data_IF_501216779020
#
_entry.id   IF_501216779020
#
_cell.length_a   1.000
_cell.length_b   1.000
_cell.length_c   1.000
_cell.angle_alpha   90.00
_cell.angle_beta   90.00
_cell.angle_gamma   90.00
#
_symmetry.space_group_name_H-M   'P 1'
#
loop_
_entity.id
_entity.type
_entity.pdbx_description
1 polymer ?
#
# COMPACT_ATOMS: atom_id res chain seq x y z
N UNK A 1 -0.07 21.54 -8.22
CA UNK A 1 -0.75 21.18 -6.97
C UNK A 1 -0.11 21.83 -5.61
N UNK A 2 -0.83 22.69 -4.93
CA UNK A 2 -0.26 23.28 -3.84
C UNK A 2 0.30 22.70 -2.27
N UNK A 3 1.39 23.43 -1.71
CA UNK A 3 1.66 22.43 -0.16
C UNK A 3 0.22 21.91 0.40
N UNK A 4 -0.87 22.64 0.34
CA UNK A 4 -1.75 22.44 1.18
C UNK A 4 -2.74 21.53 0.92
N UNK A 5 -2.66 21.23 -0.44
CA UNK A 5 -3.42 20.07 -0.93
C UNK A 5 -2.77 18.47 -0.35
N UNK A 6 -1.18 18.53 -0.69
CA UNK A 6 -0.54 17.86 -0.32
C UNK A 6 -0.61 17.63 1.11
N UNK A 7 0.03 18.13 2.22
CA UNK A 7 -0.85 17.95 3.42
C UNK A 7 -1.97 17.24 4.04
N UNK A 8 -2.94 17.87 3.09
CA UNK A 8 -4.53 16.91 3.13
C UNK A 8 -3.94 16.05 2.62
N UNK A 9 -3.21 14.91 1.80
CA UNK A 9 -3.12 14.15 1.21
C UNK A 9 -2.56 13.19 2.51
N UNK A 10 -1.40 13.63 3.11
CA UNK A 10 -0.52 13.08 3.83
C UNK A 10 -1.21 12.79 5.49
N UNK A 11 -2.21 13.85 5.70
CA UNK A 11 -3.24 13.54 6.68
C UNK A 11 -4.19 12.91 6.60
N UNK A 12 -4.79 12.54 5.72
CA UNK A 12 -6.04 11.60 5.46
C UNK A 12 -5.10 10.31 4.96
N UNK A 13 -4.26 10.00 4.22
CA UNK A 13 -3.54 8.69 4.16
C UNK A 13 -2.89 8.38 5.79
N UNK A 14 -2.37 9.16 6.79
CA UNK A 14 -2.13 8.81 8.04
C UNK A 14 -3.08 8.29 9.16
N UNK A 15 -4.14 9.10 8.75
CA UNK A 15 -5.45 8.71 9.72
C UNK A 15 -6.32 7.26 8.96
N UNK A 16 -6.20 6.85 7.60
CA UNK A 16 -6.61 5.87 7.38
C UNK A 16 -5.64 4.71 7.81
N UNK A 17 -4.29 5.00 8.00
CA UNK A 17 -3.27 3.91 8.59
C UNK A 17 -3.27 3.74 9.60
N UNK A 18 -3.32 4.76 10.44
CA UNK A 18 -4.13 4.62 12.04
C UNK A 18 -5.39 3.66 12.02
N UNK A 19 -6.44 3.93 11.10
CA UNK A 19 -7.88 3.49 11.79
C UNK A 19 -8.23 2.02 10.83
N UNK A 20 -7.55 1.29 9.99
CA UNK A 20 -7.37 0.51 9.19
C UNK A 20 -6.30 -0.56 9.87
N UNK A 21 -4.95 -0.28 10.80
CA UNK A 21 -4.47 -1.32 11.74
C UNK A 21 -5.34 -1.78 12.49
N UNK A 22 -6.04 -0.49 13.51
CA UNK A 22 -6.90 -0.35 13.96
C UNK A 22 -8.01 -1.42 14.13
N UNK A 23 -8.61 -1.57 13.03
CA UNK A 23 -9.67 -2.67 12.75
C UNK A 23 -8.97 -4.18 12.14
N UNK A 24 -7.82 -4.08 12.12
CA UNK A 24 -7.37 -5.20 11.54
C UNK A 24 -6.88 -6.26 12.91
N UNK A 25 -6.20 -5.07 13.52
CA UNK A 25 -5.78 -5.82 14.89
C UNK A 25 -6.80 -6.46 15.65
N UNK A 26 -7.98 -6.12 15.74
CA UNK A 26 -9.15 -7.20 16.23
C UNK A 26 -9.37 -8.29 15.88
N UNK A 27 -8.96 -8.70 14.07
CA UNK A 27 -9.15 -9.80 13.72
C UNK A 27 -7.64 -10.98 14.09
N UNK A 28 -6.83 -10.28 13.92
CA UNK A 28 -5.41 -10.83 14.18
C UNK A 28 -4.78 -11.33 15.51
N UNK A 29 -5.08 -10.12 16.02
CA UNK A 29 -4.20 -9.81 17.68
C UNK A 29 -5.66 -9.74 18.57
N UNK A 30 -6.63 -10.75 18.14
CA UNK A 30 -8.31 -11.07 18.86
C UNK A 30 -7.46 -11.57 20.52
N UNK A 31 -6.73 -12.17 20.32
CA UNK A 31 -5.98 -13.61 21.28
C UNK A 31 -5.61 -11.88 22.63
N UNK A 32 -4.50 -11.20 22.11
CA UNK A 32 -4.18 -10.25 22.77
C UNK A 32 -5.08 -8.88 23.80
N UNK A 33 -5.98 -8.72 22.89
CA UNK A 33 -7.39 -8.06 23.34
C UNK A 33 -8.16 -9.05 24.45
N UNK A 34 -7.96 -9.77 24.28
CA UNK A 34 -8.99 -10.77 25.24
C UNK A 34 -8.35 -11.13 26.48
N UNK A 35 -7.05 -11.40 26.51
CA UNK A 35 -5.90 -11.80 27.78
C UNK A 35 -6.10 -10.33 28.65
N UNK A 36 -5.45 -9.20 27.64
CA UNK A 36 -5.05 -8.34 28.48
C UNK A 36 -5.92 -6.66 28.65
N UNK A 37 -7.23 -7.17 28.15
CA UNK A 37 -8.52 -6.02 28.36
C UNK A 37 -9.55 -6.40 28.86
N UNK A 38 -10.04 -7.58 27.76
CA UNK A 38 -11.70 -8.22 29.03
C UNK A 38 -11.44 -9.46 29.49
N UNK A 39 -10.37 -9.88 30.27
CA UNK A 39 -10.74 -11.05 30.90
C UNK A 39 -9.08 -10.72 32.06
N UNK A 40 -9.61 -10.15 32.90
CA UNK A 40 -10.28 -9.44 33.44
C UNK A 40 -10.68 -8.07 32.40
N UNK A 41 -11.90 -7.29 32.76
CA UNK A 41 -11.79 -5.87 32.06
C UNK A 41 -10.92 -4.73 32.96
N UNK A 42 -9.93 -4.25 31.88
CA UNK A 42 -9.17 -3.61 32.19
C UNK A 42 -9.56 -2.22 31.37
N UNK A 43 -9.92 -1.19 31.17
CA UNK A 43 -10.03 -0.02 30.72
C UNK A 43 -8.56 0.58 30.22
N UNK A 44 -7.64 0.97 30.85
CA UNK A 44 -6.99 1.10 30.69
C UNK A 44 -5.78 0.23 30.05
N UNK A 45 -5.61 -0.78 29.72
CA UNK A 45 -4.96 -1.95 29.20
C UNK A 45 -5.88 -2.13 27.90
N UNK A 46 -6.91 -1.83 27.01
CA UNK A 46 -7.79 -1.25 25.97
C UNK A 46 -7.48 -0.46 25.27
N UNK A 47 -7.36 0.91 26.40
CA UNK A 47 -6.58 2.14 25.75
C UNK A 47 -5.58 1.94 24.87
N UNK A 48 -4.25 1.54 25.84
CA UNK A 48 -3.39 1.15 25.64
C UNK A 48 -2.76 0.43 24.51
N UNK A 49 -3.56 -0.83 24.24
CA UNK A 49 -3.77 -1.21 22.83
C UNK A 49 -4.31 -0.17 21.77
N UNK A 50 -5.53 0.55 21.67
CA UNK A 50 -6.05 1.46 21.05
C UNK A 50 -4.50 2.02 20.57
N UNK A 51 -4.14 2.78 21.38
CA UNK A 51 -3.30 4.01 20.96
C UNK A 51 -1.64 3.12 20.28
N UNK A 52 -1.50 1.81 20.68
CA UNK A 52 -0.69 0.96 20.28
C UNK A 52 -0.72 0.73 18.57
N UNK A 53 -1.60 0.15 18.60
CA UNK A 53 -1.96 -0.24 17.16
C UNK A 53 -2.19 0.52 16.09
N UNK A 54 -2.72 1.90 16.46
CA UNK A 54 -2.96 3.43 15.91
C UNK A 54 -1.40 3.76 15.23
N UNK A 55 -0.37 3.97 16.71
CA UNK A 55 0.70 4.29 16.34
C UNK A 55 1.63 3.53 15.68
N UNK A 56 1.29 1.66 15.24
CA UNK A 56 1.96 0.99 14.29
C UNK A 56 0.89 1.25 13.16
N UNK A 57 -0.46 2.00 12.99
CA UNK A 57 -0.85 2.08 12.03
C UNK A 57 -0.29 3.30 11.17
N UNK A 58 0.02 4.45 12.07
CA UNK A 58 0.95 5.60 11.53
C UNK A 58 2.38 5.35 11.45
N UNK A 59 3.21 4.30 11.21
CA UNK A 59 4.65 3.71 10.87
C UNK A 59 3.85 3.36 9.51
N UNK A 60 3.11 2.54 9.34
CA UNK A 60 3.07 1.83 8.15
C UNK A 60 2.49 2.99 7.22
N UNK A 61 1.47 4.07 7.69
CA UNK A 61 1.08 4.97 6.48
C UNK A 61 2.34 5.79 5.85
N UNK A 62 3.20 5.69 7.16
CA UNK A 62 4.15 6.52 6.59
C UNK A 62 5.14 6.13 5.97
N UNK A 63 5.43 4.73 6.06
CA UNK A 63 6.33 3.73 4.96
C UNK A 63 5.46 3.94 3.37
N UNK A 64 4.21 3.57 3.57
CA UNK A 64 3.28 3.93 2.41
C UNK A 64 3.56 5.41 1.29
N UNK A 65 3.54 6.12 2.46
CA UNK A 65 3.95 7.40 1.86
C UNK A 65 5.06 7.81 1.27
N UNK A 66 6.20 7.22 1.95
CA UNK A 66 7.43 7.10 1.36
C UNK A 66 7.71 6.12 0.06
N UNK A 67 7.05 4.97 0.13
CA UNK A 67 7.02 4.18 -1.14
C UNK A 67 6.43 5.07 -2.65
N UNK A 68 5.84 5.81 -2.06
CA UNK A 68 4.54 6.62 -3.03
C UNK A 68 5.39 7.71 -3.94
N UNK A 69 5.69 8.21 -3.05
CA UNK A 69 6.99 9.64 -3.30
C UNK A 69 8.26 8.59 -4.24
N UNK A 70 8.89 8.11 -3.55
CA UNK A 70 9.82 7.13 -4.41
C UNK A 70 9.05 6.34 -5.92
N UNK A 71 8.14 6.00 -5.92
CA UNK A 71 7.20 5.53 -7.02
C UNK A 71 6.75 6.75 -8.14
N UNK A 72 6.15 7.79 -7.34
CA UNK A 72 6.34 9.15 -8.18
C UNK A 72 7.89 9.39 -8.85
N UNK A 73 8.67 9.14 -7.94
CA UNK A 73 10.04 9.95 -8.53
C UNK A 73 10.91 8.73 -9.58
N UNK A 74 10.50 7.37 -9.54
CA UNK A 74 11.17 6.34 -10.26
C UNK A 74 10.47 6.16 -11.83
N UNK A 75 8.88 6.32 -11.57
CA UNK A 75 7.75 6.95 -12.74
C UNK A 75 8.56 7.63 -13.65
N UNK A 76 8.33 8.97 -13.04
CA UNK A 76 9.12 10.70 -13.90
C UNK A 76 10.44 10.13 -14.56
N UNK A 77 11.34 9.42 -13.59
CA UNK A 77 13.15 9.22 -14.30
C UNK A 77 13.00 8.24 -15.21
N UNK A 78 12.41 7.31 -14.61
CA UNK A 78 12.32 6.21 -15.65
C UNK A 78 11.47 6.62 -17.17
N UNK A 79 10.54 7.26 -17.01
CA UNK A 79 10.20 7.92 -18.62
C UNK A 79 11.17 8.73 -19.10
N UNK A 80 12.00 9.75 -18.64
CA UNK A 80 12.50 10.40 -18.96
C UNK A 80 14.08 9.72 -19.26
N UNK A 81 14.42 8.27 -18.60
CA UNK A 81 15.89 7.37 -19.15
C UNK A 81 15.29 6.42 -20.59
N UNK A 82 14.23 5.60 -20.10
CA UNK A 82 13.85 4.61 -20.65
C UNK A 82 12.91 5.40 -22.52
N UNK A 83 12.47 6.36 -22.18
CA UNK A 83 11.22 6.69 -22.87
C UNK A 83 10.34 5.75 -22.87
N UNK A 84 9.59 5.28 -24.64
CA UNK A 84 8.79 4.22 -25.06
C UNK A 84 9.26 2.92 -24.34
N UNK A 85 10.06 2.50 -24.28
CA UNK A 85 10.74 1.01 -23.31
C UNK A 85 10.24 1.16 -22.05
N UNK A 86 10.21 2.60 -21.61
CA UNK A 86 9.92 2.42 -19.66
C UNK A 86 8.98 1.27 -19.24
N UNK A 87 7.75 1.11 -20.06
CA UNK A 87 6.23 0.42 -20.11
C UNK A 87 7.02 -1.29 -19.89
N UNK A 88 7.59 -1.65 -20.75
CA UNK A 88 8.10 -2.88 -20.38
C UNK A 88 9.35 -3.30 -19.88
N UNK A 89 10.43 -2.42 -19.30
CA UNK A 89 10.55 -2.32 -18.25
C UNK A 89 10.28 -2.48 -16.65
N UNK A 90 8.88 -1.56 -16.81
CA UNK A 90 7.97 -1.98 -15.43
C UNK A 90 6.92 -3.38 -15.64
N UNK A 91 7.19 -3.71 -16.60
CA UNK A 91 6.52 -5.53 -16.67
C UNK A 91 7.70 -5.97 -16.19
N UNK A 92 9.16 -5.79 -16.80
CA UNK A 92 10.12 -6.78 -16.27
C UNK A 92 9.85 -6.46 -14.69
N UNK A 93 10.08 -5.11 -14.42
CA UNK A 93 10.53 -5.50 -12.60
C UNK A 93 8.59 -5.91 -11.95
N UNK A 94 7.63 -5.95 -12.47
CA UNK A 94 6.73 -6.56 -11.82
C UNK A 94 7.12 -7.72 -11.77
N UNK A 95 6.97 -8.29 -13.28
CA UNK A 95 7.53 -10.20 -12.92
C UNK A 95 8.81 -10.68 -12.35
N UNK A 96 9.33 -9.59 -11.97
CA UNK A 96 10.65 -10.24 -11.69
C UNK A 96 9.91 -9.94 -9.73
N UNK A 97 8.94 -9.03 -9.15
CA UNK A 97 9.08 -9.22 -7.76
C UNK A 97 7.87 -10.06 -7.80
N UNK A 98 7.08 -10.99 -8.44
CA UNK A 98 6.43 -11.68 -8.42
C UNK A 98 6.86 -13.17 -8.41
N UNK A 99 7.68 -13.19 -9.37
CA UNK A 99 9.23 -14.47 -8.84
C UNK A 99 9.76 -14.45 -7.44
N UNK A 100 10.43 -13.33 -7.22
CA UNK A 100 11.10 -13.36 -5.97
C UNK A 100 10.44 -13.74 -5.07
N UNK A 101 8.53 -13.07 -4.79
CA UNK A 101 8.10 -13.35 -3.36
C UNK A 101 7.61 -14.96 -3.75
N UNK A 102 7.72 -15.83 -4.74
CA UNK A 102 7.20 -16.93 -4.30
C UNK A 102 8.18 -18.38 -4.62
N UNK A 103 9.76 -17.53 -5.26
CA UNK A 103 10.57 -18.61 -5.61
C UNK A 103 11.57 -18.62 -3.96
N UNK A 104 11.69 -17.52 -3.60
CA UNK A 104 12.82 -16.90 -2.60
C UNK A 104 11.77 -17.01 -1.02
N UNK A 105 10.82 -17.64 -0.94
CA UNK A 105 9.90 -17.68 -0.32
C UNK A 105 9.46 -19.55 -0.41
N UNK A 106 9.42 -20.03 -1.27
CA UNK A 106 9.56 -21.27 -0.97
C UNK A 106 10.84 -21.84 -0.79
N UNK A 107 12.15 -21.28 -1.26
CA UNK A 107 13.58 -21.93 -0.95
C UNK A 107 13.49 -21.23 0.58
N UNK A 108 13.12 -20.73 0.88
CA UNK A 108 13.39 -20.66 2.82
C UNK A 108 12.65 -21.39 3.61
N UNK A 109 11.45 -22.02 3.13
CA UNK A 109 10.28 -22.85 3.66
C UNK A 109 10.65 -23.84 3.96
N UNK A 110 9.98 -24.57 4.80
CA UNK A 110 11.04 -26.24 4.97
C UNK A 110 9.54 -27.04 3.87
N UNK A 111 10.16 -27.75 2.80
CA UNK A 111 9.54 -28.54 2.12
C UNK A 111 7.78 -28.48 2.00
N UNK A 112 7.13 -27.63 2.03
CA UNK A 112 5.67 -27.38 1.47
C UNK A 112 5.80 -27.26 -0.03
N UNK A 113 4.82 -27.45 -0.47
CA UNK A 113 4.23 -27.03 -2.38
C UNK A 113 4.38 -25.98 -2.98
N UNK A 114 5.04 -25.49 -3.54
CA UNK A 114 4.93 -24.25 -4.27
C UNK A 114 3.86 -23.71 -4.08
N UNK A 115 2.38 -24.11 -4.27
CA UNK A 115 1.61 -23.92 -4.63
C UNK A 115 0.54 -23.06 -3.13
N UNK A 116 1.13 -23.40 -2.33
CA UNK A 116 1.06 -22.81 -1.21
C UNK A 116 1.20 -21.56 -1.30
N UNK A 117 2.35 -20.97 -1.74
CA UNK A 117 3.02 -19.49 -2.00
C UNK A 117 3.07 -18.73 -2.54
N UNK A 118 2.03 -19.18 -3.76
CA UNK A 118 1.42 -18.75 -4.47
C UNK A 118 0.12 -18.00 -4.32
N UNK A 119 -0.29 -18.65 -3.40
CA UNK A 119 -1.75 -17.93 -3.03
C UNK A 119 -1.63 -16.33 -2.83
N UNK A 120 -0.77 -16.16 -1.94
CA UNK A 120 -0.62 -14.57 -1.70
C UNK A 120 -0.05 -13.62 -2.18
N UNK A 121 1.04 -14.26 -2.99
CA UNK A 121 1.65 -13.12 -4.31
C UNK A 121 0.54 -12.93 -5.53
N UNK A 122 0.12 -14.09 -5.63
CA UNK A 122 -1.27 -13.83 -6.86
C UNK A 122 -2.54 -12.92 -6.11
N UNK A 123 -2.44 -13.41 -5.21
CA UNK A 123 -4.22 -12.25 -4.80
C UNK A 123 -3.78 -10.88 -4.48
N UNK A 124 -2.35 -10.54 -3.89
CA UNK A 124 -1.70 -9.51 -4.18
C UNK A 124 -1.83 -9.02 -5.55
N UNK A 125 -1.45 -9.33 -6.54
CA UNK A 125 -1.31 -9.38 -8.05
C UNK A 125 -2.60 -8.95 -8.29
N UNK A 126 -3.45 -9.66 -8.03
CA UNK A 126 -5.34 -9.22 -8.36
C UNK A 126 -5.93 -8.19 -8.04
N UNK A 127 -5.39 -7.74 -6.65
CA UNK A 127 -5.63 -6.75 -6.08
C UNK A 127 -5.12 -5.56 -6.70
N UNK A 128 -3.81 -5.70 -7.07
CA UNK A 128 -3.30 -4.75 -7.81
C UNK A 128 -3.63 -4.13 -9.13
N UNK A 129 -4.17 -5.45 -9.95
CA UNK A 129 -4.83 -5.26 -11.58
C UNK A 129 -6.02 -4.66 -11.03
N UNK A 130 -6.75 -5.04 -10.34
CA UNK A 130 -8.31 -4.44 -9.81
C UNK A 130 -8.18 -2.57 -9.77
N UNK A 131 -7.21 -2.43 -8.52
CA UNK A 131 -7.03 -0.67 -8.18
C UNK A 131 -6.42 0.12 -9.94
N UNK A 132 -5.78 -0.93 -10.49
CA UNK A 132 -5.01 -0.08 -11.70
C UNK A 132 -6.11 -0.22 -12.49
N UNK A 133 -7.00 -1.13 -12.80
CA UNK A 133 -8.48 -0.51 -13.82
C UNK A 133 -8.95 0.29 -13.25
N UNK A 134 -9.13 0.43 -12.35
CA UNK A 134 -10.30 1.47 -11.37
C UNK A 134 -9.62 2.91 -12.17
N UNK A 135 -7.84 2.78 -12.00
CA UNK A 135 -7.40 3.88 -11.82
C UNK A 135 -7.12 4.55 -13.83
N UNK A 136 -7.54 3.72 -14.34
CA UNK A 136 -6.91 3.48 -15.68
C UNK A 136 -8.37 3.95 -16.84
N UNK A 137 -9.55 3.53 -15.75
CA UNK A 137 -10.91 4.27 -15.88
C UNK A 137 -10.64 5.75 -15.94
N UNK A 138 -10.68 5.96 -15.15
CA UNK A 138 -10.40 7.52 -14.17
C UNK A 138 -9.81 8.09 -15.05
N UNK A 139 -8.50 7.64 -15.75
CA UNK A 139 -7.57 8.79 -16.16
C UNK A 139 -7.27 8.30 -17.68
N UNK A 140 -6.46 7.11 -18.28
CA UNK A 140 -6.43 6.86 -19.65
C UNK A 140 -5.53 5.40 -19.50
N UNK A 141 -5.63 4.88 -20.71
CA UNK A 141 -4.83 3.10 -20.57
C UNK A 141 -3.31 3.58 -20.23
N UNK A 142 -2.53 4.43 -20.29
CA UNK A 142 -1.16 4.41 -20.53
C UNK A 142 -0.92 4.31 -18.78
N UNK A 143 -1.97 4.71 -17.89
CA UNK A 143 -1.63 4.69 -16.19
C UNK A 143 -2.13 3.18 -15.60
N UNK A 144 -2.06 2.18 -16.43
CA UNK A 144 -2.23 1.01 -15.84
C UNK A 144 -1.18 0.01 -15.65
N UNK A 145 -0.10 -0.14 -16.13
CA UNK A 145 1.13 -0.48 -15.90
C UNK A 145 2.08 0.24 -14.67
N UNK A 146 2.00 1.65 -14.52
CA UNK A 146 2.70 2.32 -13.79
C UNK A 146 1.86 2.00 -12.26
N UNK A 147 0.70 1.99 -12.43
CA UNK A 147 -1.33 1.85 -11.71
C UNK A 147 -0.26 0.58 -10.83
N UNK A 148 0.12 -0.93 -11.53
CA UNK A 148 0.51 -2.13 -11.18
C UNK A 148 1.55 -2.18 -10.89
N UNK A 149 2.71 -1.73 -11.33
CA UNK A 149 4.21 -1.53 -10.73
C UNK A 149 4.24 -0.80 -9.25
N UNK A 150 2.85 -0.07 -9.27
CA UNK A 150 3.16 0.90 -7.93
C UNK A 150 2.22 -0.23 -6.56
N UNK A 151 1.05 -0.34 -6.97
CA UNK A 151 -0.18 -1.46 -6.19
C UNK A 151 0.62 -2.60 -5.95
N UNK A 152 1.45 -3.69 -6.78
CA UNK A 152 2.22 -4.85 -6.58
C UNK A 152 3.52 -4.48 -6.14
N UNK A 153 4.16 -3.81 -6.72
CA UNK A 153 6.03 -4.30 -6.81
C UNK A 153 6.13 -3.35 -5.64
N UNK A 154 5.92 -1.85 -5.43
CA UNK A 154 6.13 -0.77 -4.62
C UNK A 154 5.64 -1.48 -2.95
N UNK A 155 4.04 -1.52 -3.24
CA UNK A 155 3.53 -2.50 -1.73
C UNK A 155 4.38 -3.77 -1.54
N UNK A 156 4.84 -4.34 -2.10
CA UNK A 156 5.89 -5.47 -1.65
C UNK A 156 7.01 -5.01 -1.14
N UNK A 157 7.75 -4.01 -1.92
CA UNK A 157 9.07 -3.46 -1.19
C UNK A 157 9.02 -2.84 0.75
N UNK A 158 7.56 -2.12 0.27
CA UNK A 158 7.12 -1.77 1.84
C UNK A 158 7.10 -2.88 2.66
N UNK A 159 6.26 -3.98 2.52
CA UNK A 159 5.86 -5.25 3.08
C UNK A 159 6.87 -5.88 3.79
N UNK A 160 8.32 -6.00 2.85
CA UNK A 160 9.22 -6.43 3.12
C UNK A 160 10.10 -6.64 5.13
N UNK A 161 9.54 -5.29 5.82
CA UNK A 161 9.74 -5.97 7.37
C UNK A 161 8.42 -6.78 7.51
N UNK A 162 7.41 -7.16 7.50
CA UNK A 162 6.69 -8.13 7.59
C UNK A 162 6.69 -9.42 7.09
N UNK A 163 7.21 -9.47 6.07
CA UNK A 163 7.91 -10.87 5.30
C UNK A 163 9.01 -11.49 6.03
N UNK A 164 9.84 -10.36 7.03
CA UNK A 164 11.06 -10.89 7.36
C UNK A 164 10.63 -11.03 9.06
N UNK A 165 9.51 -11.15 9.32
CA UNK A 165 9.04 -11.18 11.00
C UNK A 165 8.95 -12.73 11.70
N UNK A 166 8.79 -13.17 10.68
CA UNK A 166 8.27 -14.46 10.73
C UNK A 166 7.11 -14.87 11.52
N UNK A 167 6.43 -13.88 11.68
CA UNK A 167 4.68 -13.65 12.74
C UNK A 167 3.92 -13.60 11.45
N UNK A 168 2.53 -14.82 11.06
CA UNK A 168 1.85 -14.34 10.27
C UNK A 168 0.67 -13.55 10.76
N UNK A 169 0.37 -12.92 12.27
CA UNK A 169 -0.09 -12.28 12.36
C UNK A 169 0.01 -10.79 11.89
N UNK A 170 1.76 -10.54 12.06
CA UNK A 170 2.13 -9.19 11.65
C UNK A 170 1.89 -9.32 9.83
N UNK A 171 2.19 -10.40 9.23
CA UNK A 171 1.95 -10.46 7.92
C UNK A 171 0.67 -9.43 7.23
N UNK A 172 -0.65 -9.91 7.95
CA UNK A 172 -1.79 -9.06 7.71
C UNK A 172 -1.65 -7.82 8.44
N UNK A 173 -1.46 -7.57 9.51
CA UNK A 173 -1.50 -6.37 10.42
C UNK A 173 -0.81 -5.04 9.63
N UNK A 174 0.42 -5.65 9.06
CA UNK A 174 0.92 -4.39 7.89
C UNK A 174 0.71 -4.20 6.79
N UNK A 175 0.05 -5.74 5.79
CA UNK A 175 -0.52 -6.24 4.40
C UNK A 175 -1.59 -4.72 4.44
N UNK A 176 -2.72 -5.15 4.98
CA UNK A 176 -3.71 -4.27 4.79
C UNK A 176 -3.65 -2.97 5.19
N UNK A 177 -3.14 -2.64 6.35
CA UNK A 177 -3.08 -1.01 6.38
C UNK A 177 -2.39 -0.55 4.53
N UNK A 178 -1.27 -1.31 4.49
CA UNK A 178 -0.20 -1.10 3.31
C UNK A 178 -1.62 -0.45 2.23
N UNK A 179 -2.17 -1.33 1.80
CA UNK A 179 -3.20 -1.75 0.69
C UNK A 179 -4.02 -0.33 0.65
N UNK A 180 -4.42 -0.08 1.92
CA UNK A 180 -5.46 0.87 2.21
C UNK A 180 -5.26 2.28 1.71
N UNK A 181 -3.66 2.46 2.26
CA UNK A 181 -2.94 3.81 1.57
C UNK A 181 -3.06 4.09 0.77
N UNK A 182 -1.81 2.93 -0.14
CA UNK A 182 -1.42 2.90 -1.59
C UNK A 182 -2.54 3.37 -2.32
N UNK A 183 -3.54 2.52 -1.87
CA UNK A 183 -5.12 2.49 -2.77
C UNK A 183 -5.67 3.70 -2.82
N UNK A 184 -5.47 4.29 -1.33
CA UNK A 184 -6.06 5.99 -1.23
C UNK A 184 -5.16 6.81 -2.18
N UNK A 185 -3.78 7.03 -1.82
CA UNK A 185 -3.26 7.63 -2.42
C UNK A 185 -3.36 7.76 -3.69
N UNK A 186 -2.72 6.97 -4.52
CA UNK A 186 -2.59 6.15 -6.06
C UNK A 186 -4.10 6.88 -6.74
N UNK A 187 -5.10 6.87 -6.09
CA UNK A 187 -6.43 6.94 -6.70
C UNK A 187 -6.97 8.33 -6.32
N UNK A 188 -6.52 9.26 -5.13
CA UNK A 188 -6.72 10.50 -4.99
C UNK A 188 -5.91 11.35 -5.25
N UNK A 189 -4.88 10.76 -5.58
CA UNK A 189 -3.59 11.54 -6.30
C UNK A 189 -4.52 12.59 -7.71
N UNK A 190 -4.61 11.76 -8.46
CA UNK A 190 -5.07 12.18 -9.81
C UNK A 190 -6.53 12.69 -10.23
N UNK A 191 -7.26 12.85 -9.21
CA UNK A 191 -8.67 13.74 -8.59
C UNK A 191 -7.97 14.79 -7.67
N UNK A 192 -6.90 14.96 -7.25
CA UNK A 192 -6.65 16.60 -6.62
C UNK A 192 -6.05 16.94 -8.12
N UNK A 193 -5.03 16.30 -8.99
CA UNK A 193 -4.42 17.19 -9.91
C UNK A 193 -5.26 17.17 -10.72
N UNK A 194 -6.86 17.25 -11.24
CA UNK A 194 -7.69 17.51 -11.71
C UNK A 194 -8.62 18.42 -11.51
N UNK A 195 -8.88 18.53 -10.05
CA UNK A 195 -9.38 19.72 -9.03
C UNK A 195 -8.65 20.87 -9.79
N UNK A 196 -7.35 21.00 -9.22
CA UNK A 196 -5.87 21.65 -9.59
C UNK A 196 -6.32 22.71 -11.06
N UNK A 197 -6.60 21.62 -11.84
CA UNK A 197 -6.58 22.31 -13.66
C UNK A 197 -8.04 23.18 -13.89
N UNK A 198 -8.81 22.28 -13.32
CA UNK A 198 -10.22 23.17 -13.39
C UNK A 198 -10.38 24.87 -12.57
N UNK A 199 -9.45 24.53 -11.20
CA UNK A 199 -9.78 25.97 -10.64
C UNK A 199 -8.77 27.10 -11.19
N UNK A 200 -7.90 26.44 -11.75
CA UNK A 200 -6.49 27.13 -12.64
C UNK A 200 -7.33 27.91 -13.87
N UNK A 201 -7.80 27.22 -14.78
CA UNK A 201 -8.69 27.51 -15.66
C UNK A 201 -9.76 28.69 -15.56
N UNK A 202 -10.74 28.39 -14.32
CA UNK A 202 -11.87 29.15 -14.10
C UNK A 202 -11.22 30.43 -13.79
N UNK A 203 -10.02 30.60 -13.17
CA UNK A 203 -9.69 31.71 -13.07
C UNK A 203 -9.06 32.85 -13.87
N UNK A 204 -8.74 31.73 -15.14
CA UNK A 204 -8.45 32.89 -16.09
C UNK A 204 -9.19 33.15 -17.03
N UNK A 205 -10.46 32.91 -16.78
CA UNK A 205 -12.03 33.54 -17.65
C UNK A 205 -12.68 34.30 -16.99
N UNK A 206 -12.40 35.09 -15.75
CA UNK A 206 -12.83 35.44 -14.93
C UNK A 206 -12.00 36.80 -14.33
#
# INVERSE_FOLDING_TARGET
MTSQKWVRLFIRTLALGAISTLLVSFFVKSGTYVEEAFQPFDALELIGLLIWFSGLGFIFSVISQMGFFAYLTINQFGKSLFRSTWKSVQVIIILFTLFDLVYFRYRAGDDGSIWSYMIMPVALLLYALAVAYVKKQETNGQAFIPAVLFMFTITTVEWVPALRADDGDWLWLMLIPLLVCNTYQLIRLHRINQEVKEEQSHKEYV
#
